data_IF_877085213796
#
_entry.id   IF_877085213796
#
_cell.length_a   1.000
_cell.length_b   1.000
_cell.length_c   1.000
_cell.angle_alpha   90.00
_cell.angle_beta   90.00
_cell.angle_gamma   90.00
#
_symmetry.space_group_name_H-M   'P 1'
#
loop_
_entity.id
_entity.type
_entity.pdbx_description
1 polymer ?
#
# COMPACT_ATOMS: atom_id res chain seq x y z
N UNK A 1 17.45 9.86 17.37
CA UNK A 1 17.25 10.53 16.42
C UNK A 1 16.10 9.99 16.12
N UNK A 2 14.73 9.96 16.11
CA UNK A 2 14.04 9.37 15.72
C UNK A 2 13.26 8.56 14.35
N UNK A 3 13.20 7.70 14.08
CA UNK A 3 13.31 7.38 12.87
C UNK A 3 11.96 6.85 12.20
N UNK A 4 11.42 7.24 10.97
CA UNK A 4 9.80 7.27 10.82
C UNK A 4 9.83 7.08 9.30
N UNK A 5 8.71 6.02 9.21
CA UNK A 5 8.75 5.84 7.46
C UNK A 5 6.89 6.10 7.37
N UNK A 6 7.39 7.68 6.66
CA UNK A 6 6.35 8.34 6.09
C UNK A 6 5.58 8.57 4.92
N UNK A 7 4.33 7.96 4.68
CA UNK A 7 3.93 7.77 3.23
C UNK A 7 3.10 9.24 3.08
N UNK A 8 2.80 9.99 2.34
CA UNK A 8 2.24 11.01 1.29
C UNK A 8 1.12 10.23 0.37
N UNK A 9 -0.43 10.63 0.83
CA UNK A 9 -1.30 10.59 -0.30
C UNK A 9 -2.15 11.15 -0.52
N UNK A 10 -2.59 10.89 -1.72
CA UNK A 10 -3.49 11.99 -2.06
C UNK A 10 -4.64 11.68 -3.57
N UNK A 11 -5.96 12.40 -3.63
CA UNK A 11 -5.93 11.93 -5.03
C UNK A 11 -5.41 12.75 -6.20
N UNK A 12 -5.43 12.50 -7.03
CA UNK A 12 -4.85 12.86 -7.99
C UNK A 12 -4.84 14.67 -8.16
N UNK A 13 -4.17 15.52 -8.58
CA UNK A 13 -3.94 16.47 -8.71
C UNK A 13 -4.07 17.74 -7.66
N UNK A 14 -3.99 16.76 -5.65
CA UNK A 14 -3.81 17.52 -5.06
C UNK A 14 -2.64 17.94 -4.33
N UNK A 15 -1.84 17.65 -5.05
CA UNK A 15 -0.37 18.32 -5.00
C UNK A 15 0.48 17.27 -4.27
N UNK A 16 0.05 16.47 -4.42
CA UNK A 16 1.04 15.25 -3.37
C UNK A 16 2.57 15.44 -3.75
N UNK A 17 3.02 15.32 -4.98
CA UNK A 17 4.53 15.39 -5.24
C UNK A 17 5.08 16.95 -5.40
N UNK A 18 4.22 17.95 -5.51
CA UNK A 18 4.57 18.94 -5.15
C UNK A 18 4.75 19.21 -3.05
N UNK A 19 4.06 18.70 -2.46
CA UNK A 19 4.59 18.55 -1.31
C UNK A 19 5.19 17.69 -0.78
N UNK A 20 5.62 16.81 -1.38
CA UNK A 20 6.77 15.92 -1.18
C UNK A 20 8.08 16.25 -1.82
N UNK A 21 8.16 17.83 -2.52
CA UNK A 21 9.42 18.06 -3.46
C UNK A 21 9.58 19.21 -1.95
N UNK A 22 8.58 19.64 -1.54
CA UNK A 22 8.96 20.88 -0.32
C UNK A 22 9.41 20.82 0.62
N UNK A 23 9.04 19.48 1.47
CA UNK A 23 9.79 18.40 2.31
C UNK A 23 11.14 18.68 2.07
N UNK A 24 11.60 17.89 0.72
CA UNK A 24 12.97 17.37 0.62
C UNK A 24 13.78 19.14 0.44
N UNK A 25 12.81 19.84 -0.19
CA UNK A 25 13.66 21.25 -0.36
C UNK A 25 14.12 22.18 1.13
N UNK A 26 13.00 21.97 2.01
CA UNK A 26 12.87 22.88 3.35
C UNK A 26 14.07 22.00 4.04
N UNK A 27 14.16 20.68 4.19
CA UNK A 27 15.34 19.62 4.75
C UNK A 27 16.58 19.95 4.11
N UNK A 28 17.06 20.62 3.27
CA UNK A 28 18.23 20.54 2.32
C UNK A 28 18.09 18.98 1.79
N UNK A 29 17.44 18.16 1.92
CA UNK A 29 18.27 16.78 0.95
C UNK A 29 17.89 17.34 -0.73
N UNK A 30 17.41 18.13 -1.31
CA UNK A 30 17.76 18.99 -2.53
C UNK A 30 18.25 20.39 -2.50
N UNK A 31 18.59 20.45 -3.55
CA UNK A 31 19.61 22.17 -3.47
C UNK A 31 18.40 23.05 -4.29
N UNK A 32 17.51 22.59 -5.08
CA UNK A 32 16.31 22.80 -5.83
C UNK A 32 15.12 22.37 -5.49
N UNK A 33 14.41 23.39 -5.30
CA UNK A 33 12.84 23.01 -5.66
C UNK A 33 12.48 22.27 -6.62
N UNK A 34 12.12 20.88 -6.92
CA UNK A 34 11.48 20.44 -8.52
C UNK A 34 9.98 20.88 -8.24
N UNK A 35 9.42 20.59 -9.84
CA UNK A 35 8.06 21.27 -10.09
C UNK A 35 7.97 20.03 -10.90
N UNK A 36 6.26 19.70 -10.67
CA UNK A 36 5.83 18.71 -11.93
C UNK A 36 5.43 19.18 -13.12
N UNK A 37 5.46 20.68 -12.97
CA UNK A 37 5.22 21.10 -14.33
C UNK A 37 5.74 21.28 -15.22
N UNK A 38 7.10 21.79 -14.67
CA UNK A 38 8.83 21.72 -15.53
C UNK A 38 9.09 20.28 -15.59
N UNK A 39 8.50 19.31 -14.65
CA UNK A 39 8.99 18.02 -15.39
C UNK A 39 10.50 17.53 -14.52
N UNK A 40 10.95 18.60 -13.74
CA UNK A 40 12.01 18.38 -13.10
C UNK A 40 12.10 17.55 -11.33
N UNK A 41 10.61 17.50 -11.30
CA UNK A 41 10.93 16.96 -9.89
C UNK A 41 11.77 15.85 -9.20
N UNK A 42 12.63 15.83 -8.62
CA UNK A 42 13.52 14.82 -7.70
C UNK A 42 12.83 13.23 -7.94
N UNK A 43 11.21 13.06 -7.35
CA UNK A 43 10.77 11.77 -7.27
C UNK A 43 10.08 11.46 -8.52
N UNK A 44 9.80 12.04 -9.56
CA UNK A 44 9.29 11.82 -10.88
C UNK A 44 10.19 11.62 -11.46
N UNK A 45 11.32 10.34 -11.44
CA UNK A 45 12.38 9.83 -12.21
C UNK A 45 11.89 8.61 -13.52
N UNK A 46 10.94 8.35 -13.61
CA UNK A 46 9.78 7.60 -14.79
C UNK A 46 9.88 8.66 -15.96
N UNK A 47 10.17 8.50 -17.10
CA UNK A 47 10.00 9.01 -18.10
C UNK A 47 8.47 9.34 -18.35
N UNK A 48 7.32 8.14 -18.11
CA UNK A 48 5.81 8.30 -18.10
C UNK A 48 5.31 8.81 -17.27
N UNK A 49 5.80 9.02 -15.96
CA UNK A 49 5.28 9.73 -14.81
C UNK A 49 5.59 11.50 -15.52
N UNK A 50 6.73 11.67 -15.57
CA UNK A 50 6.74 13.33 -16.07
C UNK A 50 6.61 13.65 -17.02
N UNK A 51 5.60 13.01 -18.44
CA UNK A 51 5.00 12.86 -19.37
C UNK A 51 3.57 13.39 -19.18
N UNK A 52 3.23 12.48 -18.10
CA UNK A 52 1.81 12.20 -17.65
C UNK A 52 1.44 13.09 -16.26
N UNK A 53 2.57 13.75 -15.36
CA UNK A 53 2.03 14.60 -14.29
C UNK A 53 1.84 13.69 -13.03
N UNK A 54 1.74 12.71 -13.60
CA UNK A 54 1.32 11.60 -12.19
C UNK A 54 2.29 10.46 -11.73
N UNK A 55 2.38 10.03 -10.51
CA UNK A 55 2.67 9.07 -9.75
C UNK A 55 2.08 7.70 -10.18
N UNK A 56 3.29 6.72 -10.74
CA UNK A 56 3.02 5.95 -11.25
C UNK A 56 3.60 4.19 -10.26
N UNK A 57 4.76 4.71 -10.24
CA UNK A 57 5.57 3.96 -9.23
C UNK A 57 5.81 4.10 -7.75
N UNK A 58 5.98 4.05 -6.86
CA UNK A 58 6.03 4.08 -5.15
C UNK A 58 7.70 4.27 -4.94
N UNK A 59 7.79 5.90 -4.79
CA UNK A 59 9.47 6.35 -4.74
C UNK A 59 9.98 6.58 -3.50
N UNK A 60 11.28 6.27 -2.70
CA UNK A 60 11.92 6.32 -1.79
C UNK A 60 12.92 7.53 -1.72
N UNK A 61 12.58 8.67 -0.69
CA UNK A 61 13.50 9.45 -0.16
C UNK A 61 14.15 9.82 1.24
N UNK A 62 15.06 9.92 1.55
CA UNK A 62 15.28 10.11 2.78
C UNK A 62 15.69 12.02 3.03
N UNK A 63 15.01 11.98 4.28
CA UNK A 63 14.91 13.40 4.82
C UNK A 63 15.31 13.80 6.43
N UNK A 64 15.75 14.44 7.00
CA UNK A 64 15.91 15.09 8.39
C UNK A 64 15.39 16.11 8.25
N UNK A 65 14.63 16.52 9.78
CA UNK A 65 13.71 17.63 10.27
C UNK A 65 13.79 17.68 11.71
N UNK A 66 14.29 19.10 12.45
CA UNK A 66 14.10 19.12 14.02
C UNK A 66 14.25 17.60 14.48
N UNK A 67 15.03 17.04 14.24
CA UNK A 67 15.77 16.09 15.26
C UNK A 67 14.85 14.57 14.48
N UNK A 68 14.00 14.36 13.70
CA UNK A 68 13.90 12.62 13.24
C UNK A 68 14.09 13.03 12.08
N UNK A 69 14.53 11.33 11.65
CA UNK A 69 14.81 11.16 10.43
C UNK A 69 13.45 10.51 9.60
N UNK A 70 13.40 10.96 8.29
CA UNK A 70 12.05 10.07 7.85
C UNK A 70 12.36 9.57 6.54
N UNK A 71 11.94 8.22 5.83
CA UNK A 71 12.02 7.71 4.99
C UNK A 71 10.59 8.05 4.32
N UNK A 72 10.88 8.92 3.10
CA UNK A 72 9.68 9.52 2.69
C UNK A 72 9.08 8.39 1.58
N UNK A 73 8.35 8.08 1.38
CA UNK A 73 7.42 7.07 0.42
C UNK A 73 6.60 7.98 0.00
N UNK A 74 6.81 8.15 -1.92
CA UNK A 74 5.87 9.15 -2.30
C UNK A 74 4.57 8.09 -3.05
N UNK A 75 3.80 7.71 -2.69
CA UNK A 75 2.82 6.92 -3.80
C UNK A 75 2.08 7.39 -4.68
N UNK A 76 1.60 6.03 -5.68
CA UNK A 76 0.57 6.71 -6.69
C UNK A 76 -0.71 7.29 -6.19
N UNK A 77 -1.14 8.42 -6.67
CA UNK A 77 -2.23 9.33 -6.78
C UNK A 77 -3.54 8.88 -6.98
N UNK A 78 -3.32 8.17 -8.66
CA UNK A 78 -4.63 7.82 -9.59
C UNK A 78 -5.20 6.05 -9.04
N UNK A 79 -6.37 6.21 -8.97
CA UNK A 79 -7.06 5.46 -8.81
C UNK A 79 -6.57 3.99 -9.40
N UNK A 80 -5.79 4.20 -10.41
CA UNK A 80 -5.58 2.52 -11.19
C UNK A 80 -4.16 2.39 -10.78
N UNK A 81 -3.62 2.61 -9.90
CA UNK A 81 -2.32 1.95 -9.08
C UNK A 81 -2.49 2.18 -7.57
N UNK A 82 -3.56 2.10 -7.12
CA UNK A 82 -4.05 2.18 -5.74
C UNK A 82 -3.45 0.41 -5.10
N UNK A 83 -2.96 -0.30 -6.10
CA UNK A 83 -2.70 -1.51 -5.37
C UNK A 83 -1.00 -1.30 -4.61
N UNK A 84 -0.46 -0.63 -5.72
CA UNK A 84 1.00 0.02 -5.60
C UNK A 84 1.16 0.63 -3.86
N UNK A 85 0.19 1.79 -4.30
CA UNK A 85 -0.19 2.47 -2.86
C UNK A 85 -0.50 1.67 -1.83
N UNK A 86 -1.63 0.59 -1.70
CA UNK A 86 -1.86 0.00 -0.49
C UNK A 86 -0.85 -1.32 -0.04
N UNK A 87 0.36 -1.69 -1.05
CA UNK A 87 1.26 -2.09 -0.26
C UNK A 87 2.43 -1.59 0.28
N UNK A 88 2.57 -0.37 0.15
CA UNK A 88 2.80 0.40 0.17
C UNK A 88 2.55 1.28 1.91
N UNK A 89 1.18 1.25 1.95
CA UNK A 89 0.74 1.23 3.23
C UNK A 89 1.29 0.12 4.87
N UNK A 90 1.46 -1.08 4.65
CA UNK A 90 1.80 -1.78 5.35
C UNK A 90 3.34 -1.66 5.95
N UNK A 91 3.56 -0.56 5.50
CA UNK A 91 5.08 -0.31 6.11
C UNK A 91 5.32 1.10 6.45
N UNK A 92 4.14 1.80 6.26
CA UNK A 92 3.93 3.12 7.28
C UNK A 92 4.02 3.28 8.73
N UNK A 93 4.53 4.02 9.11
CA UNK A 93 5.17 4.56 10.34
C UNK A 93 3.51 5.48 11.04
N UNK A 94 3.61 6.74 9.77
CA UNK A 94 2.56 7.63 9.70
C UNK A 94 2.51 7.91 8.39
N UNK A 95 1.56 8.74 8.16
CA UNK A 95 0.86 9.52 6.59
C UNK A 95 0.56 10.84 6.71
N UNK A 96 0.87 11.36 5.55
CA UNK A 96 0.08 12.72 5.36
C UNK A 96 -0.61 12.51 4.15
N UNK A 97 -2.18 12.87 4.48
CA UNK A 97 -3.14 13.04 3.49
C UNK A 97 -3.42 14.00 3.01
N UNK A 98 -3.28 14.27 1.96
CA UNK A 98 -3.39 15.58 1.18
C UNK A 98 -4.72 15.87 0.77
N UNK A 99 -5.35 16.93 0.73
CA UNK A 99 -6.37 17.67 -0.01
C UNK A 99 -6.51 18.63 -0.15
N UNK A 100 -7.17 18.77 -1.74
CA UNK A 100 -7.45 20.32 -2.17
C UNK A 100 -8.34 20.89 -1.45
N UNK A 101 -7.90 22.43 -1.38
CA UNK A 101 -8.94 23.20 -0.85
C UNK A 101 -9.87 23.71 -1.76
N UNK A 102 -9.76 23.98 -2.65
CA UNK A 102 -10.33 24.46 -4.11
C UNK A 102 -11.53 23.00 -4.52
N UNK A 103 -11.27 21.67 -4.40
CA UNK A 103 -11.79 20.51 -4.74
C UNK A 103 -12.56 19.85 -3.96
N UNK A 104 -12.02 19.61 -2.19
CA UNK A 104 -12.33 19.84 -1.20
C UNK A 104 -12.47 18.35 -1.25
N UNK A 105 -13.27 17.16 -0.28
CA UNK A 105 -12.78 15.74 -0.41
C UNK A 105 -13.62 15.17 -1.28
N UNK A 106 -12.60 14.32 -1.94
CA UNK A 106 -12.76 13.44 -2.88
C UNK A 106 -13.37 12.18 -2.96
N UNK A 107 -14.21 11.71 -3.75
CA UNK A 107 -14.17 9.91 -3.44
C UNK A 107 -12.90 9.24 -3.42
N UNK A 108 -11.86 9.17 -3.98
CA UNK A 108 -10.10 8.49 -3.93
C UNK A 108 -9.81 8.65 -2.42
N UNK A 109 -10.05 10.23 -2.23
CA UNK A 109 -9.88 10.71 -0.98
C UNK A 109 -10.70 9.64 0.33
N UNK A 110 -11.40 9.29 0.30
CA UNK A 110 -12.54 8.63 1.10
C UNK A 110 -11.50 7.22 1.15
N UNK A 111 -11.33 6.58 -0.16
CA UNK A 111 -11.20 5.38 -0.12
C UNK A 111 -9.93 5.56 0.62
N UNK A 112 -9.03 6.39 0.33
CA UNK A 112 -7.97 6.63 1.02
C UNK A 112 -7.68 6.54 2.60
N UNK A 113 -8.68 7.30 2.86
CA UNK A 113 -8.81 7.92 4.55
C UNK A 113 -9.59 6.27 5.18
N UNK A 114 -10.46 5.50 3.96
CA UNK A 114 -10.77 4.04 4.89
C UNK A 114 -9.79 3.48 4.85
N UNK A 115 -8.46 3.47 4.45
CA UNK A 115 -7.59 2.74 3.92
C UNK A 115 -6.42 2.90 5.20
N UNK A 116 -6.65 3.74 5.37
CA UNK A 116 -5.41 4.72 6.69
C UNK A 116 -5.77 4.36 8.18
N UNK A 117 -7.58 4.01 8.22
CA UNK A 117 -8.28 3.56 9.02
C UNK A 117 -8.32 2.30 9.39
N UNK A 118 -7.97 1.16 8.50
CA UNK A 118 -8.11 0.34 8.43
C UNK A 118 -6.79 -0.62 8.99
N UNK A 119 -5.60 0.05 8.38
CA UNK A 119 -4.44 -0.27 8.26
C UNK A 119 -3.81 0.47 9.81
N UNK A 120 -4.71 0.71 10.89
CA UNK A 120 -4.67 1.57 11.98
C UNK A 120 -3.38 3.06 11.74
N UNK A 121 -3.45 3.28 10.55
CA UNK A 121 -2.10 4.47 10.45
C UNK A 121 -2.10 5.93 11.15
N UNK A 122 -1.79 6.49 11.56
CA UNK A 122 -1.51 7.84 12.43
C UNK A 122 -1.33 8.88 11.29
N UNK A 123 -2.33 9.18 11.08
CA UNK A 123 -2.61 10.43 9.90
C UNK A 123 -2.91 11.43 10.07
N UNK A 124 -1.77 12.70 9.53
CA UNK A 124 -1.94 14.60 9.23
C UNK A 124 -2.87 14.45 8.12
N UNK A 125 -3.36 15.91 8.32
CA UNK A 125 -3.85 16.19 7.20
C UNK A 125 -3.39 17.34 6.82
N UNK A 126 -2.75 17.72 5.26
CA UNK A 126 -2.54 18.59 4.99
C UNK A 126 -3.63 19.27 3.91
N UNK A 127 -4.12 20.20 3.96
CA UNK A 127 -5.42 20.90 2.94
C UNK A 127 -4.50 22.20 2.52
N UNK A 128 -3.50 21.28 1.21
CA UNK A 128 -3.32 22.01 0.01
C UNK A 128 -4.13 23.15 -1.26
N UNK A 129 -3.37 24.17 -1.34
CA UNK A 129 -4.03 24.78 -2.65
C UNK A 129 -4.89 26.40 -2.34
N UNK A 130 -4.35 26.42 -0.51
CA UNK A 130 -5.35 27.45 0.24
C UNK A 130 -5.70 28.95 -0.60
N UNK A 131 -4.17 29.16 -1.31
CA UNK A 131 -3.25 30.50 -2.76
C UNK A 131 -4.74 30.45 -3.44
N UNK A 132 -5.50 29.03 -3.80
CA UNK A 132 -6.77 29.70 -4.46
C UNK A 132 -7.74 30.41 -4.35
N UNK A 133 -8.37 31.23 -4.84
CA UNK A 133 -9.52 32.19 -4.96
C UNK A 133 -10.68 30.84 -4.07
N UNK A 134 -11.69 31.25 -3.49
CA UNK A 134 -12.94 30.43 -2.74
C UNK A 134 -12.60 29.42 -1.53
N UNK A 135 -11.27 29.50 -1.34
CA UNK A 135 -10.83 28.12 -0.37
C UNK A 135 -11.45 28.86 1.08
N UNK A 136 -12.44 28.16 1.78
CA UNK A 136 -12.60 28.85 3.35
C UNK A 136 -12.32 27.53 4.10
N UNK A 137 -11.36 28.06 4.86
CA UNK A 137 -10.74 27.23 5.76
C UNK A 137 -11.52 26.49 6.80
N UNK A 138 -12.65 27.62 7.65
CA UNK A 138 -12.84 27.19 8.59
C UNK A 138 -14.22 26.25 8.04
N UNK A 139 -14.73 26.39 6.71
CA UNK A 139 -15.33 25.45 5.81
C UNK A 139 -14.82 24.05 5.54
N UNK A 140 -13.48 24.45 5.24
CA UNK A 140 -12.94 22.90 4.92
C UNK A 140 -12.64 22.05 6.34
N UNK A 141 -12.26 22.69 7.73
CA UNK A 141 -12.38 21.90 8.58
C UNK A 141 -12.98 21.18 8.92
N UNK A 142 -15.10 22.12 8.91
CA UNK A 142 -15.56 21.31 9.58
C UNK A 142 -16.28 20.06 8.39
N UNK A 143 -15.73 20.14 7.10
CA UNK A 143 -16.07 19.42 6.09
C UNK A 143 -15.18 18.14 6.41
N UNK A 144 -13.93 18.20 6.92
CA UNK A 144 -13.06 16.81 7.38
C UNK A 144 -13.90 16.36 8.57
N UNK A 145 -14.12 17.38 9.64
CA UNK A 145 -14.78 16.98 10.40
C UNK A 145 -16.20 15.81 10.39
N UNK A 146 -16.73 16.56 9.40
CA UNK A 146 -18.22 15.93 8.87
C UNK A 146 -17.62 14.26 7.99
N UNK A 147 -16.87 14.26 7.16
CA UNK A 147 -16.87 13.18 6.56
C UNK A 147 -15.34 12.58 6.38
N UNK A 148 -14.84 12.55 7.55
CA UNK A 148 -13.43 12.17 8.42
C UNK A 148 -14.50 11.53 9.69
N UNK A 149 -13.71 12.11 10.62
CA UNK A 149 -13.80 12.34 11.88
C UNK A 149 -13.76 13.87 13.05
N UNK A 150 -14.66 13.94 13.50
CA UNK A 150 -14.75 14.93 14.70
C UNK A 150 -13.27 15.24 15.49
N UNK A 151 -12.38 14.48 15.85
CA UNK A 151 -10.78 14.37 15.85
C UNK A 151 -9.95 15.19 14.81
N UNK A 152 -10.75 15.88 13.55
CA UNK A 152 -9.49 16.73 12.78
C UNK A 152 -9.77 17.53 13.14
N UNK A 153 -7.97 18.57 13.57
CA UNK A 153 -8.35 19.53 14.63
C UNK A 153 -7.06 20.70 13.84
N UNK A 154 -7.36 21.49 13.82
CA UNK A 154 -6.61 22.89 13.43
C UNK A 154 -5.09 23.01 13.89
N UNK A 155 -4.15 22.56 13.92
CA UNK A 155 -2.58 22.24 14.29
C UNK A 155 -1.90 23.48 13.92
N UNK A 156 -2.71 24.22 13.33
CA UNK A 156 -1.87 25.65 12.39
C UNK A 156 -1.05 26.21 13.34
N UNK A 157 -1.76 26.55 14.53
CA UNK A 157 -1.79 27.93 15.54
C UNK A 157 -0.58 26.99 17.21
N UNK A 158 -0.22 25.64 16.70
CA UNK A 158 0.39 24.43 17.72
C UNK A 158 -0.69 24.15 18.80
N UNK A 159 -0.16 23.66 19.66
CA UNK A 159 -1.37 23.21 20.96
C UNK A 159 -2.11 24.01 21.78
N UNK A 160 -1.55 25.32 21.88
CA UNK A 160 -2.23 26.55 22.71
C UNK A 160 -4.00 26.80 22.63
N UNK A 161 -4.37 26.74 21.60
CA UNK A 161 -5.67 26.60 20.82
C UNK A 161 -6.57 25.58 21.24
N UNK A 162 -5.75 24.44 21.47
CA UNK A 162 -6.36 23.21 21.53
C UNK A 162 -6.93 22.42 22.67
N UNK A 163 -6.30 22.91 23.95
CA UNK A 163 -6.10 22.39 25.39
C UNK A 163 -7.30 21.41 25.61
N UNK A 164 -8.74 22.29 25.74
CA UNK A 164 -9.82 21.46 25.55
C UNK A 164 -10.39 20.38 24.56
N UNK A 165 -10.14 20.85 23.46
CA UNK A 165 -10.57 20.04 22.21
C UNK A 165 -9.87 18.64 22.55
N UNK A 166 -8.31 18.82 22.94
CA UNK A 166 -7.78 17.59 22.98
C UNK A 166 -7.27 16.79 24.06
N UNK A 167 -7.96 17.34 25.40
CA UNK A 167 -8.85 16.99 26.49
C UNK A 167 -9.77 16.30 26.65
N UNK A 168 -10.67 16.57 25.89
CA UNK A 168 -12.32 16.06 25.66
C UNK A 168 -11.66 14.55 25.14
N UNK A 169 -10.84 14.34 24.10
CA UNK A 169 -10.82 12.80 23.52
C UNK A 169 -10.66 11.94 24.26
N UNK A 170 -10.03 12.05 25.09
CA UNK A 170 -9.37 10.67 26.38
C UNK A 170 -9.81 10.99 28.15
N UNK A 171 -10.88 10.41 28.80
CA UNK A 171 -11.29 10.74 29.84
C UNK A 171 -10.15 10.71 30.82
N UNK A 172 -9.02 10.25 30.93
CA UNK A 172 -8.17 10.41 31.87
C UNK A 172 -7.05 11.94 31.14
N UNK A 173 -7.62 12.28 30.44
CA UNK A 173 -6.38 13.49 29.63
C UNK A 173 -7.20 14.79 30.38
N UNK A 174 -8.55 14.52 30.23
CA UNK A 174 -9.87 15.36 30.40
C UNK A 174 -9.68 15.44 32.22
N UNK A 175 -9.51 14.65 33.24
CA UNK A 175 -9.09 14.56 34.35
C UNK A 175 -8.32 15.15 35.12
N UNK A 176 -7.36 15.12 34.25
CA UNK A 176 -5.96 16.04 34.48
C UNK A 176 -6.28 17.20 34.25
N UNK A 177 -6.59 17.72 32.76
CA UNK A 177 -6.88 19.14 32.26
C UNK A 177 -7.40 19.56 33.39
N UNK A 178 -9.14 19.58 33.81
CA UNK A 178 -9.92 19.77 34.94
C UNK A 178 -8.78 20.03 36.02
N UNK A 179 -8.16 19.24 36.47
CA UNK A 179 -7.49 19.77 37.60
C UNK A 179 -5.91 20.66 37.51
N UNK A 180 -5.97 20.94 36.34
CA UNK A 180 -5.20 22.39 36.26
C UNK A 180 -3.89 21.38 35.37
N UNK A 181 -3.97 20.41 34.59
CA UNK A 181 -2.65 20.17 33.90
C UNK A 181 -2.44 20.67 32.85
N UNK A 182 -1.57 21.38 31.93
CA UNK A 182 -1.78 21.30 30.16
C UNK A 182 -1.23 20.14 29.84
N UNK A 183 -2.14 20.51 28.83
CA UNK A 183 -2.28 18.99 27.67
C UNK A 183 -0.33 18.62 26.81
N UNK A 184 0.25 18.06 26.94
CA UNK A 184 1.63 18.09 26.51
C UNK A 184 1.61 17.68 24.81
N UNK A 185 3.04 17.71 24.65
CA UNK A 185 3.02 17.44 22.83
C UNK A 185 2.92 16.16 23.03
N UNK A 186 3.88 15.57 24.16
CA UNK A 186 3.62 13.91 24.49
C UNK A 186 2.24 13.22 24.26
N UNK A 187 1.50 13.62 24.70
CA UNK A 187 0.13 13.62 25.32
C UNK A 187 -0.74 13.46 23.91
N UNK A 188 -0.81 14.80 23.25
CA UNK A 188 -1.22 14.88 21.73
C UNK A 188 -0.56 13.65 20.57
N UNK A 189 0.55 13.25 20.98
CA UNK A 189 1.33 12.34 19.92
C UNK A 189 0.53 11.26 20.33
N UNK A 190 0.24 10.84 21.63
CA UNK A 190 -0.16 9.57 22.35
C UNK A 190 -1.85 9.55 21.55
N UNK A 191 -2.48 10.84 21.57
CA UNK A 191 -3.89 10.24 21.01
C UNK A 191 -3.62 10.72 19.21
N UNK A 192 -2.64 10.83 18.76
CA UNK A 192 -2.52 10.91 17.46
C UNK A 192 -2.07 9.49 17.21
N UNK A 193 -1.35 9.16 17.15
CA UNK A 193 -0.69 7.28 17.75
C UNK A 193 -2.21 6.44 17.44
N UNK A 194 -2.99 6.69 19.07
CA UNK A 194 -4.36 5.81 18.97
C UNK A 194 -5.59 6.80 17.82
N UNK A 195 -5.14 7.20 17.07
CA UNK A 195 -6.32 7.99 15.61
C UNK A 195 -7.42 8.03 16.58
N UNK A 196 -7.33 9.05 17.93
CA UNK A 196 -8.01 10.02 17.96
C UNK A 196 -8.58 11.34 18.13
N UNK A 197 -7.12 11.99 17.26
CA UNK A 197 -6.62 13.58 16.48
C UNK A 197 -6.38 13.04 15.32
N UNK A 198 -6.62 13.78 14.23
CA UNK A 198 -6.23 14.11 13.69
C UNK A 198 -5.44 15.89 12.96
N UNK A 199 -4.08 15.72 13.00
CA UNK A 199 -3.67 17.27 13.04
C UNK A 199 -3.88 17.89 11.89
N UNK A 200 -4.81 18.51 11.04
CA UNK A 200 -4.55 19.42 10.15
C UNK A 200 -3.96 20.73 10.09
N UNK A 201 -3.28 20.91 9.21
CA UNK A 201 -2.53 21.75 8.76
C UNK A 201 -3.30 22.69 7.13
N UNK A 202 -2.82 23.74 7.04
CA UNK A 202 -3.59 24.51 5.87
C UNK A 202 -2.55 25.55 5.05
N UNK A 203 -2.45 25.34 3.34
CA UNK A 203 -1.60 25.99 2.93
C UNK A 203 -1.39 25.80 1.59
N UNK A 204 0.00 26.22 0.99
CA UNK A 204 0.30 25.87 -0.42
C UNK A 204 1.69 25.27 -0.73
N UNK A 205 1.96 24.24 -1.15
CA UNK A 205 2.96 23.11 -1.32
C UNK A 205 3.53 24.35 -1.96
N UNK A 206 3.12 24.55 -3.42
CA UNK A 206 3.73 25.33 -4.38
C UNK A 206 4.45 26.65 -4.18
N UNK A 207 3.89 27.19 -2.80
CA UNK A 207 4.53 28.60 -2.31
C UNK A 207 5.05 27.95 -1.08
N UNK A 208 5.25 27.05 -0.68
CA UNK A 208 5.80 26.30 0.79
C UNK A 208 5.21 26.85 1.61
N UNK A 209 4.00 27.80 1.35
CA UNK A 209 3.06 27.99 3.32
C UNK A 209 2.29 26.96 3.32
N UNK A 210 3.15 26.96 4.86
CA UNK A 210 2.21 25.75 6.07
C UNK A 210 2.71 24.31 5.86
N UNK A 211 3.82 24.29 5.07
CA UNK A 211 4.96 23.06 4.72
C UNK A 211 5.71 22.98 6.11
N UNK A 212 6.46 24.22 6.38
CA UNK A 212 7.37 23.97 7.68
C UNK A 212 6.41 23.47 8.81
N UNK A 213 5.61 24.01 8.58
CA UNK A 213 4.45 23.76 10.01
C UNK A 213 4.04 22.55 10.08
N UNK A 214 3.64 22.13 8.91
CA UNK A 214 3.34 19.99 9.03
C UNK A 214 4.64 19.53 9.07
N UNK A 215 6.15 19.88 9.08
CA UNK A 215 7.31 19.10 9.20
C UNK A 215 7.38 19.43 10.95
N UNK A 216 7.48 20.40 11.33
CA UNK A 216 7.75 20.71 12.60
C UNK A 216 6.41 19.86 13.48
N UNK A 217 5.39 19.76 13.01
CA UNK A 217 4.19 18.61 12.94
C UNK A 217 4.12 17.56 13.23
N UNK A 218 5.03 16.83 12.44
CA UNK A 218 4.99 15.59 11.92
C UNK A 218 6.34 15.10 12.83
N UNK A 219 7.06 16.04 12.75
CA UNK A 219 8.71 15.50 14.05
C UNK A 219 8.19 15.43 15.64
N UNK A 220 7.39 16.45 16.04
CA UNK A 220 7.24 16.91 16.86
C UNK A 220 5.89 15.81 17.77
N UNK A 221 4.76 15.83 16.96
CA UNK A 221 4.10 14.87 17.29
C UNK A 221 3.19 13.27 16.91
N UNK A 222 4.26 12.83 16.21
CA UNK A 222 4.67 11.26 15.74
C UNK A 222 5.07 10.86 17.02
N UNK A 223 4.88 9.51 17.85
CA UNK A 223 5.84 8.78 18.11
C UNK A 223 6.68 7.71 17.27
N UNK A 224 7.73 7.47 17.48
CA UNK A 224 8.50 6.15 16.48
C UNK A 224 7.83 5.22 17.52
N UNK A 225 7.90 4.07 16.61
CA UNK A 225 7.70 2.76 16.33
C UNK A 225 8.15 2.30 17.41
N UNK A 226 8.17 0.96 18.02
CA UNK A 226 9.04 0.62 19.31
C UNK A 226 9.29 -0.73 18.73
N UNK A 227 10.46 -1.44 18.17
CA UNK A 227 10.46 -3.03 17.66
C UNK A 227 10.98 -3.28 18.55
N UNK A 228 10.46 -4.89 18.22
CA UNK A 228 11.22 -6.02 19.18
C UNK A 228 12.50 -6.06 18.77
N UNK A 229 13.29 -6.89 19.53
CA UNK A 229 14.79 -7.19 19.38
C UNK A 229 15.07 -8.19 19.18
N UNK A 230 14.14 -9.38 18.27
CA UNK A 230 14.18 -10.60 17.51
C UNK A 230 14.15 -9.70 15.65
N UNK A 231 14.52 -10.34 15.02
CA UNK A 231 14.61 -9.95 13.59
C UNK A 231 13.25 -10.02 13.13
N UNK A 232 12.78 -9.23 12.61
CA UNK A 232 11.03 -8.84 11.79
C UNK A 232 11.74 -8.33 10.43
N UNK A 233 10.71 -8.64 9.48
CA UNK A 233 10.66 -7.80 8.18
C UNK A 233 9.78 -7.98 7.48
N UNK A 234 9.33 -7.18 6.55
CA UNK A 234 8.58 -7.19 5.47
C UNK A 234 8.71 -6.61 4.06
N UNK A 235 8.13 -7.26 3.01
CA UNK A 235 8.51 -7.07 1.91
C UNK A 235 6.97 -6.13 1.48
N UNK A 236 6.99 -5.52 0.69
CA UNK A 236 6.23 -4.51 -0.08
C UNK A 236 6.30 -4.28 -1.25
N UNK A 237 7.79 -4.29 -1.97
CA UNK A 237 7.85 -4.22 -3.36
C UNK A 237 8.44 -4.60 -4.09
N UNK A 238 8.45 -5.50 -5.23
CA UNK A 238 9.57 -5.94 -5.65
C UNK A 238 9.77 -5.25 -7.48
N UNK A 239 11.16 -4.27 -7.75
CA UNK A 239 11.38 -3.98 -8.82
C UNK A 239 13.19 -4.04 -9.79
N UNK A 240 12.92 -3.77 -10.68
CA UNK A 240 14.52 -3.96 -10.96
C UNK A 240 14.48 -3.08 -11.50
N UNK A 241 16.34 -2.61 -11.51
CA UNK A 241 17.34 -1.90 -11.50
C UNK A 241 18.15 -2.95 -12.60
N UNK A 242 18.25 -2.69 -14.34
CA UNK A 242 18.49 -3.20 -15.11
C UNK A 242 18.54 -5.10 -15.02
N UNK A 243 19.29 -5.48 -14.58
CA UNK A 243 19.35 -7.34 -14.49
C UNK A 243 18.95 -7.42 -13.48
N UNK A 244 19.66 -6.41 -12.21
CA UNK A 244 19.11 -6.52 -10.37
C UNK A 244 17.66 -6.92 -10.31
N UNK A 245 17.32 -7.79 -10.23
CA UNK A 245 15.74 -7.44 -9.07
C UNK A 245 16.20 -7.39 -7.87
N UNK A 246 15.43 -6.52 -7.40
CA UNK A 246 15.39 -5.65 -6.09
C UNK A 246 14.24 -5.87 -4.94
N UNK A 247 14.58 -6.71 -4.07
CA UNK A 247 13.25 -6.47 -2.90
C UNK A 247 13.49 -5.78 -1.93
N UNK A 248 11.82 -4.85 -1.97
CA UNK A 248 12.03 -3.83 -0.84
C UNK A 248 11.11 -4.50 0.03
N UNK A 249 12.45 -3.93 1.42
CA UNK A 249 11.14 -4.51 2.68
C UNK A 249 11.67 -3.04 3.78
N UNK A 250 10.87 -3.49 4.93
CA UNK A 250 10.77 -2.24 5.64
C UNK A 250 11.46 -3.72 7.44
N UNK A 251 12.60 -3.37 7.58
CA UNK A 251 12.85 -4.02 9.15
C UNK A 251 12.08 -3.97 10.17
N UNK A 252 11.15 -4.98 11.05
CA UNK A 252 10.23 -4.20 11.54
C UNK A 252 11.00 -5.56 12.90
N UNK A 253 11.69 -5.37 13.16
CA UNK A 253 12.97 -5.76 14.59
C UNK A 253 14.11 -6.32 14.29
N UNK A 254 15.16 -6.28 15.04
CA UNK A 254 16.10 -6.36 15.31
C UNK A 254 17.17 -5.63 14.15
N UNK A 255 18.05 -6.47 13.00
CA UNK A 255 18.92 -6.02 12.45
C UNK A 255 19.03 -6.70 11.09
N UNK A 256 19.10 -6.47 9.94
CA UNK A 256 19.47 -7.15 8.92
C UNK A 256 21.07 -7.39 8.23
N UNK A 257 21.95 -8.07 8.42
CA UNK A 257 22.75 -7.97 7.83
C UNK A 257 23.46 -8.68 6.38
N UNK A 258 24.19 -8.09 5.47
CA UNK A 258 24.63 -8.71 4.06
C UNK A 258 25.03 -9.86 5.09
N UNK A 259 24.18 -11.04 4.15
CA UNK A 259 24.87 -12.56 3.91
C UNK A 259 23.96 -13.17 4.85
N UNK A 260 23.06 -12.34 5.65
CA UNK A 260 21.71 -13.77 6.10
C UNK A 260 21.27 -14.36 4.98
N UNK A 261 20.37 -15.25 5.72
CA UNK A 261 19.72 -16.38 4.93
C UNK A 261 18.34 -15.53 5.67
N UNK A 262 17.33 -15.38 4.11
CA UNK A 262 16.05 -15.19 4.80
C UNK A 262 15.41 -16.23 3.32
N UNK A 263 14.40 -16.94 4.58
CA UNK A 263 15.01 -18.57 4.32
C UNK A 263 15.76 -19.13 3.36
N UNK A 264 15.41 -19.44 1.96
CA UNK A 264 16.62 -20.14 1.31
C UNK A 264 17.45 -19.61 0.91
N UNK A 265 17.28 -18.45 0.60
CA UNK A 265 17.92 -17.13 0.08
C UNK A 265 19.25 -16.15 0.87
N UNK A 266 20.10 -16.06 -0.05
CA UNK A 266 21.07 -14.95 0.85
C UNK A 266 20.87 -13.88 0.19
N UNK A 267 21.05 -13.03 0.92
CA UNK A 267 21.08 -11.49 0.80
C UNK A 267 22.20 -10.93 0.39
N UNK A 268 22.62 -10.63 -0.38
CA UNK A 268 23.61 -9.96 -1.19
C UNK A 268 24.29 -8.92 -1.18
N UNK A 269 23.14 -7.73 -1.31
CA UNK A 269 23.33 -6.37 -0.72
C UNK A 269 22.38 -5.92 -0.08
N UNK A 270 22.55 -4.67 0.82
CA UNK A 270 21.10 -4.24 1.33
C UNK A 270 21.53 -2.23 0.39
N UNK A 271 20.76 -2.02 -0.05
CA UNK A 271 20.40 -0.86 -0.78
C UNK A 271 19.60 0.02 -0.31
N UNK A 272 20.01 1.67 0.64
CA UNK A 272 19.18 2.46 1.34
C UNK A 272 18.83 3.56 -0.13
N UNK A 273 17.65 3.84 -1.03
CA UNK A 273 17.29 4.35 -2.30
C UNK A 273 16.70 5.79 -1.49
N UNK A 274 17.21 7.20 -1.96
CA UNK A 274 17.18 8.40 -2.26
C UNK A 274 16.67 8.67 -3.96
N UNK A 275 15.82 8.77 -3.96
CA UNK A 275 15.52 9.14 -5.26
C UNK A 275 16.06 7.76 -6.63
N UNK A 276 16.84 8.42 -7.62
CA UNK A 276 17.58 7.08 -8.51
C UNK A 276 19.04 7.14 -7.47
N UNK A 277 19.46 7.78 -6.52
CA UNK A 277 20.51 7.10 -6.33
C UNK A 277 20.44 6.38 -4.99
N UNK A 278 21.20 5.50 -4.32
CA UNK A 278 21.55 4.59 -3.62
C UNK A 278 22.56 4.86 -2.44
N UNK A 279 22.73 4.01 -1.43
CA UNK A 279 23.83 3.92 -0.69
C UNK A 279 23.84 2.25 -0.08
N UNK A 280 25.39 1.54 -0.15
CA UNK A 280 25.34 0.55 0.45
C UNK A 280 25.41 -0.10 1.58
N UNK A 281 24.82 -0.21 2.20
CA UNK A 281 25.17 -0.50 3.77
C UNK A 281 25.29 -2.04 4.01
N UNK A 282 26.32 -2.26 5.29
CA UNK A 282 26.31 -3.87 5.55
C UNK A 282 25.19 -4.17 6.67
N UNK A 283 24.55 -3.09 7.06
CA UNK A 283 23.49 -3.73 8.08
C UNK A 283 22.51 -2.76 8.18
N UNK A 284 21.37 -3.32 8.49
CA UNK A 284 19.82 -2.41 8.02
C UNK A 284 18.95 -2.97 9.94
N UNK A 285 19.15 -1.80 10.76
CA UNK A 285 18.39 -2.25 11.68
C UNK A 285 17.07 -1.68 11.71
N UNK A 286 16.38 -1.72 12.35
CA UNK A 286 14.94 -2.02 12.66
C UNK A 286 14.14 -0.40 12.50
N UNK A 287 13.00 -0.43 11.46
CA UNK A 287 12.54 1.21 10.91
C UNK A 287 13.11 1.30 9.90
N UNK A 288 14.56 0.76 9.39
CA UNK A 288 15.13 1.15 7.41
C UNK A 288 14.09 0.33 6.57
N UNK A 289 13.38 0.80 6.22
CA UNK A 289 13.09 0.97 4.81
C UNK A 289 14.14 1.06 3.87
N UNK A 290 14.43 -0.80 2.87
CA UNK A 290 15.49 -0.75 2.11
C UNK A 290 15.76 -1.83 0.87
N UNK A 291 16.18 -2.16 -0.36
CA UNK A 291 16.43 -2.69 -1.20
C UNK A 291 16.97 -4.09 -0.78
N UNK A 292 17.18 -5.22 -1.08
CA UNK A 292 17.68 -6.04 -1.32
C UNK A 292 18.18 -6.92 -2.49
N UNK A 293 19.18 -7.15 -2.56
CA UNK A 293 19.79 -8.11 -3.97
C UNK A 293 20.10 -9.84 -3.64
N UNK A 294 19.98 -10.92 -4.32
CA UNK A 294 20.35 -11.66 -4.06
C UNK A 294 19.04 -12.71 -3.71
N UNK A 295 17.93 -12.23 -3.52
CA UNK A 295 16.40 -12.47 -3.39
C UNK A 295 15.61 -13.31 -4.58
N UNK A 296 15.03 -14.27 -5.31
CA UNK A 296 14.61 -14.29 -6.38
C UNK A 296 13.05 -15.08 -6.32
N UNK A 297 12.91 -15.38 -5.14
CA UNK A 297 11.44 -16.27 -4.67
C UNK A 297 10.38 -15.63 -3.66
N UNK A 298 10.88 -13.93 -3.53
CA UNK A 298 10.04 -13.08 -2.55
C UNK A 298 9.17 -12.59 -3.52
N UNK A 299 8.04 -12.28 -3.02
CA UNK A 299 7.07 -11.60 -3.04
C UNK A 299 6.65 -10.24 -2.33
N UNK A 300 5.61 -9.55 -2.57
CA UNK A 300 4.98 -8.10 -1.92
C UNK A 300 4.01 -9.19 -1.12
N UNK A 301 4.36 -8.75 0.45
CA UNK A 301 3.28 -9.65 1.27
C UNK A 301 4.36 -10.64 2.12
N UNK A 302 5.53 -10.73 1.52
CA UNK A 302 6.25 -12.34 2.19
C UNK A 302 6.72 -11.03 3.70
N UNK A 303 6.91 -11.88 4.75
CA UNK A 303 7.14 -12.07 6.06
C UNK A 303 8.19 -12.67 6.22
N UNK A 304 9.22 -12.16 7.23
CA UNK A 304 10.36 -12.69 7.87
C UNK A 304 9.99 -12.63 9.55
N UNK A 305 11.19 -13.53 9.63
CA UNK A 305 11.44 -13.96 11.19
C UNK A 305 10.18 -13.32 12.11
N UNK A 306 9.76 -12.54 13.14
CA UNK A 306 8.51 -12.53 13.78
C UNK A 306 7.70 -11.88 13.78
N UNK A 307 7.69 -11.26 12.45
CA UNK A 307 6.51 -10.40 11.58
C UNK A 307 5.23 -10.93 11.38
N UNK A 308 4.01 -10.97 11.60
CA UNK A 308 2.90 -11.39 11.54
C UNK A 308 2.79 -10.81 9.67
N UNK A 309 1.69 -12.56 9.42
CA UNK A 309 1.37 -12.46 7.84
C UNK A 309 0.77 -10.71 7.53
N UNK A 310 0.83 -10.30 6.24
CA UNK A 310 0.14 -9.18 6.27
C UNK A 310 -1.05 -9.42 5.34
N UNK A 311 -2.04 -8.70 6.05
CA UNK A 311 -3.55 -8.87 5.59
C UNK A 311 -3.62 -8.96 4.08
N UNK A 312 -4.70 -9.58 3.49
CA UNK A 312 -5.08 -9.78 2.21
C UNK A 312 -5.56 -8.60 1.31
N UNK A 313 -4.80 -7.57 0.26
CA UNK A 313 -4.98 -6.49 -0.29
C UNK A 313 -7.20 -6.65 -0.35
N UNK A 314 -7.46 -5.45 -0.19
CA UNK A 314 -8.54 -4.70 -0.25
C UNK A 314 -8.80 -4.74 -1.93
N UNK A 315 -8.12 -4.20 -2.50
CA UNK A 315 -8.12 -3.29 -3.76
C UNK A 315 -8.14 -4.13 -4.69
N UNK A 316 -8.97 -5.08 -4.97
CA UNK A 316 -8.63 -5.93 -6.66
C UNK A 316 -9.26 -5.33 -7.99
N UNK A 317 -8.35 -5.84 -8.88
CA UNK A 317 -8.53 -5.59 -10.07
C UNK A 317 -9.81 -5.63 -10.55
N UNK A 318 -10.54 -4.87 -11.40
CA UNK A 318 -12.16 -5.04 -11.80
C UNK A 318 -12.30 -5.14 -13.43
N UNK A 319 -10.96 -5.03 -14.28
CA UNK A 319 -10.76 -5.29 -15.42
C UNK A 319 -10.41 -6.13 -16.12
N UNK A 320 -10.65 -7.03 -17.35
CA UNK A 320 -9.80 -8.43 -17.39
C UNK A 320 -9.34 -7.81 -18.82
N UNK A 321 -8.52 -7.74 -19.62
CA UNK A 321 -7.30 -7.97 -20.91
C UNK A 321 -7.24 -9.15 -21.46
N UNK A 322 -7.76 -9.17 -22.89
CA UNK A 322 -6.72 -10.06 -23.82
C UNK A 322 -5.28 -9.14 -24.12
N UNK A 323 -4.65 -10.14 -24.02
CA UNK A 323 -3.18 -9.80 -24.86
C UNK A 323 -3.09 -10.16 -25.78
N UNK A 324 -2.91 -9.33 -27.08
CA UNK A 324 -2.88 -9.20 -28.50
C UNK A 324 -1.00 -9.20 -29.11
N UNK A 325 -0.76 -10.20 -29.44
CA UNK A 325 0.14 -10.34 -30.06
C UNK A 325 0.83 -10.24 -30.80
N UNK A 326 2.27 -9.98 -31.65
CA UNK A 326 2.62 -10.09 -33.15
C UNK A 326 2.60 -11.15 -33.53
N UNK A 327 2.12 -11.29 -35.03
CA UNK A 327 2.30 -13.08 -35.27
C UNK A 327 3.67 -13.43 -35.30
N UNK A 328 4.65 -12.70 -35.05
CA UNK A 328 6.38 -13.42 -35.23
C UNK A 328 6.51 -13.28 -33.40
N UNK A 329 5.62 -13.28 -32.47
CA UNK A 329 6.25 -13.48 -31.01
C UNK A 329 5.78 -14.57 -30.65
N UNK A 330 7.14 -15.44 -29.78
CA UNK A 330 6.63 -16.79 -29.31
C UNK A 330 5.61 -16.44 -27.76
N UNK A 331 4.51 -16.90 -27.90
CA UNK A 331 4.03 -16.68 -26.74
C UNK A 331 4.56 -17.16 -25.10
N UNK A 332 5.24 -18.24 -25.42
CA UNK A 332 5.77 -18.93 -23.98
C UNK A 332 7.24 -18.29 -23.86
N UNK A 333 7.45 -17.35 -24.76
CA UNK A 333 8.90 -16.32 -24.27
C UNK A 333 8.20 -15.25 -23.66
N UNK A 334 7.34 -14.94 -23.90
CA UNK A 334 6.24 -13.87 -23.82
C UNK A 334 5.72 -13.97 -22.48
N UNK A 335 5.12 -14.76 -22.05
CA UNK A 335 3.87 -15.45 -20.82
C UNK A 335 5.41 -15.07 -19.79
N UNK A 336 6.65 -15.73 -20.34
CA UNK A 336 7.80 -15.43 -18.99
C UNK A 336 7.72 -14.06 -19.01
N UNK A 337 7.72 -12.98 -19.82
CA UNK A 337 8.04 -11.79 -19.46
C UNK A 337 6.86 -11.01 -18.64
N UNK A 338 5.83 -11.80 -19.08
CA UNK A 338 4.70 -10.97 -17.92
C UNK A 338 4.85 -11.60 -16.60
N UNK A 339 5.12 -12.74 -16.40
CA UNK A 339 5.35 -12.88 -15.64
C UNK A 339 6.44 -12.52 -14.59
N UNK A 340 7.18 -12.12 -14.75
CA UNK A 340 7.97 -10.97 -14.05
C UNK A 340 7.22 -9.68 -13.98
N UNK A 341 6.68 -8.96 -14.85
CA UNK A 341 5.69 -8.24 -14.57
C UNK A 341 5.05 -8.28 -13.65
N UNK A 342 4.09 -9.46 -13.39
CA UNK A 342 3.09 -9.70 -12.08
C UNK A 342 3.97 -10.03 -10.58
N UNK A 343 5.34 -10.45 -10.51
CA UNK A 343 6.16 -10.19 -9.28
C UNK A 343 6.38 -9.06 -9.17
N UNK A 344 6.36 -7.43 -9.94
CA UNK A 344 6.31 -6.50 -9.56
C UNK A 344 5.06 -6.15 -8.87
N UNK A 345 4.02 -6.60 -9.84
CA UNK A 345 2.58 -6.19 -9.53
C UNK A 345 1.41 -7.48 -9.42
N UNK A 346 1.78 -8.05 -8.19
CA UNK A 346 0.97 -9.67 -8.21
C UNK A 346 -0.74 -9.69 -8.85
N UNK A 347 -1.13 -8.09 -8.63
CA UNK A 347 -2.63 -8.05 -9.13
C UNK A 347 -2.87 -8.01 -10.49
N UNK A 348 -1.74 -7.88 -11.22
CA UNK A 348 -1.83 -8.16 -12.72
C UNK A 348 -2.76 -9.53 -12.99
N UNK A 349 -2.37 -10.34 -12.35
CA UNK A 349 -2.76 -12.06 -11.95
C UNK A 349 -2.70 -12.62 -13.84
N UNK A 350 -2.17 -12.61 -14.50
CA UNK A 350 -1.80 -13.07 -15.67
C UNK A 350 -1.81 -14.57 -15.73
N UNK A 351 -3.09 -14.75 -16.76
CA UNK A 351 -3.95 -16.18 -16.90
C UNK A 351 -2.91 -16.63 -18.29
N UNK A 352 -3.34 -17.59 -18.08
CA UNK A 352 -2.78 -18.21 -19.79
C UNK A 352 -4.14 -19.43 -19.99
N UNK A 353 -4.50 -19.37 -21.00
CA UNK A 353 -6.01 -19.79 -21.20
C UNK A 353 -5.20 -20.88 -22.30
N UNK A 354 -4.66 -21.87 -22.05
CA UNK A 354 -4.16 -23.18 -22.71
C UNK A 354 -5.00 -23.62 -23.96
N UNK A 355 -6.91 -23.28 -23.50
CA UNK A 355 -7.94 -23.95 -24.86
C UNK A 355 -7.42 -23.07 -25.74
N UNK A 356 -7.32 -21.88 -25.60
CA UNK A 356 -7.53 -20.81 -26.58
C UNK A 356 -6.42 -20.28 -27.09
N UNK A 357 -5.26 -20.77 -26.16
CA UNK A 357 -3.89 -20.11 -26.79
C UNK A 357 -4.06 -18.66 -26.39
N UNK A 358 -4.74 -17.91 -25.47
CA UNK A 358 -4.99 -16.47 -24.92
C UNK A 358 -3.91 -16.34 -23.75
N UNK A 359 -3.59 -15.28 -23.56
CA UNK A 359 -2.80 -14.35 -22.61
C UNK A 359 -4.25 -13.30 -22.03
N UNK A 360 -4.12 -13.75 -20.67
CA UNK A 360 -5.33 -12.45 -19.99
C UNK A 360 -4.42 -11.85 -18.79
N UNK A 361 -4.77 -10.28 -18.84
CA UNK A 361 -4.48 -9.84 -17.66
C UNK A 361 -5.33 -8.91 -16.74
N UNK A 362 -5.47 -8.54 -15.52
CA UNK A 362 -6.19 -8.32 -14.98
C UNK A 362 -5.91 -6.67 -14.31
N UNK A 363 -6.53 -5.73 -14.70
CA UNK A 363 -6.08 -4.29 -13.90
C UNK A 363 -7.29 -3.34 -13.38
N UNK A 364 -6.87 -2.45 -12.82
CA UNK A 364 -7.51 -1.87 -12.39
C UNK A 364 -8.06 -0.71 -13.07
N UNK A 365 -7.68 -0.18 -13.97
CA UNK A 365 -8.14 0.78 -15.36
C UNK A 365 -7.45 1.06 -16.52
N UNK A 366 -8.01 1.93 -17.01
CA UNK A 366 -7.73 2.14 -18.51
C UNK A 366 -6.00 2.70 -18.63
N UNK A 367 -5.88 3.78 -17.47
CA UNK A 367 -4.40 3.90 -17.34
C UNK A 367 -3.24 3.62 -16.98
N UNK A 368 -3.20 2.10 -16.38
CA UNK A 368 -2.58 1.17 -15.91
C UNK A 368 -2.76 0.36 -17.47
N UNK A 369 -3.85 0.47 -18.38
CA UNK A 369 -3.27 -0.36 -19.35
C UNK A 369 -2.17 0.24 -20.30
N UNK A 370 -2.49 1.81 -20.33
CA UNK A 370 -1.55 2.20 -21.31
C UNK A 370 -0.15 2.37 -20.96
N UNK A 371 -0.25 2.58 -19.42
CA UNK A 371 1.21 2.46 -18.76
C UNK A 371 2.07 1.18 -18.96
N UNK A 372 1.35 -0.35 -19.29
CA UNK A 372 1.49 -1.25 -19.37
C UNK A 372 2.14 -1.62 -20.79
N UNK A 373 1.51 -0.82 -21.82
CA UNK A 373 1.55 -0.89 -22.82
C UNK A 373 2.91 -0.45 -23.44
N UNK A 374 3.41 0.33 -22.79
CA UNK A 374 4.67 1.28 -23.09
C UNK A 374 5.74 0.67 -22.45
N UNK A 375 5.62 0.01 -20.97
CA UNK A 375 6.37 -0.45 -19.82
C UNK A 375 6.76 -2.12 -20.94
N UNK A 376 5.96 -2.74 -21.73
CA UNK A 376 5.97 -3.85 -22.20
C UNK A 376 7.04 -3.87 -23.53
N UNK A 377 7.00 -2.76 -24.33
CA UNK A 377 7.92 -2.05 -25.35
C UNK A 377 9.01 -1.84 -24.63
N UNK A 378 9.19 -0.81 -23.96
CA UNK A 378 10.37 -0.05 -23.38
C UNK A 378 11.05 -1.62 -22.95
N UNK A 379 10.78 -2.18 -22.04
CA UNK A 379 11.42 -3.96 -21.15
C UNK A 379 11.62 -4.67 -22.18
N UNK A 380 10.63 -5.63 -23.32
CA UNK A 380 10.45 -6.32 -23.70
C UNK A 380 10.77 -6.04 -25.35
N UNK A 381 10.80 -5.11 -25.93
CA UNK A 381 10.72 -4.40 -27.40
C UNK A 381 9.51 -5.43 -27.76
N UNK A 382 8.24 -5.52 -27.44
CA UNK A 382 7.34 -6.50 -27.91
C UNK A 382 6.44 -5.54 -28.28
N UNK A 383 5.54 -4.83 -29.17
CA UNK A 383 4.54 -4.17 -29.53
C UNK A 383 2.62 -4.98 -29.52
N UNK A 384 2.44 -4.51 -28.19
CA UNK A 384 1.48 -5.31 -27.53
C UNK A 384 0.07 -4.44 -28.04
N UNK A 385 -1.07 -5.10 -28.39
CA UNK A 385 -2.26 -4.23 -28.10
C UNK A 385 -3.17 -5.40 -27.23
N UNK A 386 -4.15 -4.85 -27.16
CA UNK A 386 -5.44 -4.66 -26.04
C UNK A 386 -6.34 -5.57 -27.06
N UNK A 387 -7.22 -6.72 -26.49
CA UNK A 387 -8.65 -6.97 -27.11
C UNK A 387 -9.59 -6.07 -26.32
N UNK A 388 -11.18 -6.09 -26.54
CA UNK A 388 -11.79 -5.61 -25.87
C UNK A 388 -12.20 -5.76 -24.25
N UNK A 389 -11.57 -4.89 -22.99
CA UNK A 389 -12.05 -4.98 -21.56
C UNK A 389 -13.48 -5.57 -21.20
N UNK A 390 -13.15 -7.12 -20.34
CA UNK A 390 -13.83 -7.23 -19.74
C UNK A 390 -13.99 -7.25 -18.29
N UNK A 391 -15.10 -7.12 -17.60
CA UNK A 391 -15.21 -7.11 -15.98
C UNK A 391 -14.73 -8.73 -15.58
N UNK A 392 -14.41 -8.21 -14.49
CA UNK A 392 -13.64 -9.86 -13.55
C UNK A 392 -14.77 -9.97 -12.85
N UNK A 393 -15.83 -11.18 -13.27
CA UNK A 393 -16.71 -11.20 -12.73
C UNK A 393 -16.52 -12.38 -11.07
N UNK A 394 -17.29 -12.45 -10.52
CA UNK A 394 -17.35 -13.91 -9.68
C UNK A 394 -18.51 -14.14 -9.40
N UNK A 395 -18.47 -15.64 -9.45
CA UNK A 395 -19.55 -16.61 -9.66
C UNK A 395 -20.23 -17.26 -8.04
N UNK A 396 -21.23 -17.53 -7.98
CA UNK A 396 -21.89 -17.86 -6.43
C UNK A 396 -22.82 -18.97 -7.06
N UNK A 397 -23.30 -19.69 -5.69
CA UNK A 397 -24.55 -20.75 -6.36
C UNK A 397 -25.76 -20.17 -5.85
N UNK A 398 -27.13 -20.50 -6.19
CA UNK A 398 -28.11 -20.29 -6.47
C UNK A 398 -28.98 -20.92 -5.13
N UNK A 399 -28.45 -22.12 -5.07
CA UNK A 399 -29.23 -22.90 -3.59
C UNK A 399 -27.86 -23.72 -2.91
N UNK A 400 -28.23 -24.09 -2.24
CA UNK A 400 -27.54 -25.48 -1.63
C UNK A 400 -27.42 -26.85 -2.17
N UNK A 401 -25.92 -27.30 -2.40
CA UNK A 401 -25.24 -28.05 -3.71
C UNK A 401 -24.57 -29.22 -2.78
N UNK A 402 -24.58 -30.30 -2.95
CA UNK A 402 -23.54 -31.36 -2.44
C UNK A 402 -22.60 -31.66 -3.88
N UNK A 403 -20.97 -31.29 -3.23
CA UNK A 403 -20.03 -32.50 -4.17
C UNK A 403 -19.49 -33.35 -3.52
N UNK A 404 -19.06 -34.27 -4.13
CA UNK A 404 -18.44 -35.24 -3.81
C UNK A 404 -16.71 -35.50 -4.50
N UNK A 405 -16.44 -35.91 -3.77
CA UNK A 405 -14.83 -36.34 -3.79
C UNK A 405 -14.13 -37.54 -3.69
N UNK A 406 -13.92 -38.47 -4.50
CA UNK A 406 -13.62 -39.73 -4.22
C UNK A 406 -12.64 -40.12 -4.82
N UNK A 407 -11.60 -40.66 -3.94
CA UNK A 407 -10.04 -41.18 -4.26
C UNK A 407 -9.35 -42.47 -4.02
N UNK A 408 -9.21 -43.34 -5.02
CA UNK A 408 -9.26 -44.96 -4.17
C UNK A 408 -7.79 -45.08 -4.86
N UNK A 409 -6.44 -44.61 -4.83
CA UNK A 409 -5.29 -45.47 -5.79
C UNK A 409 -4.52 -46.10 -4.58
N UNK A 410 -4.36 -47.49 -4.61
CA UNK A 410 -3.22 -47.69 -4.22
C UNK A 410 -3.23 -48.41 -2.67
N UNK A 411 -4.90 -48.78 -2.22
CA UNK A 411 -5.00 -49.11 -1.20
C UNK A 411 -5.19 -47.80 -0.41
N UNK A 412 -4.98 -46.84 -0.88
CA UNK A 412 -5.52 -45.04 -0.31
C UNK A 412 -7.03 -45.03 -0.41
N UNK A 413 -7.95 -45.15 0.76
CA UNK A 413 -9.48 -44.47 0.30
C UNK A 413 -9.65 -42.95 1.26
N UNK A 414 -9.87 -42.22 0.79
CA UNK A 414 -10.22 -41.10 0.72
C UNK A 414 -11.74 -40.44 -0.18
N UNK A 415 -12.84 -39.89 1.09
CA UNK A 415 -14.16 -39.35 0.36
C UNK A 415 -14.33 -38.69 1.15
N UNK A 416 -14.26 -37.66 0.48
CA UNK A 416 -15.25 -35.70 1.16
C UNK A 416 -16.13 -35.42 0.40
N UNK A 417 -17.70 -35.13 1.38
CA UNK A 417 -18.70 -34.38 0.57
C UNK A 417 -18.64 -32.94 1.23
N UNK A 418 -18.83 -32.13 0.34
CA UNK A 418 -18.81 -30.57 0.84
C UNK A 418 -20.49 -30.61 0.36
N UNK A 419 -20.75 -29.34 1.63
CA UNK A 419 -22.18 -29.13 1.26
C UNK A 419 -22.03 -27.32 0.85
N UNK A 420 -22.38 -27.03 -0.07
CA UNK A 420 -22.08 -25.36 -0.72
C UNK A 420 -23.24 -25.10 -0.24
N UNK A 421 -23.12 -23.76 0.45
CA UNK A 421 -24.76 -23.31 0.98
C UNK A 421 -24.12 -21.51 0.40
N UNK A 422 -24.78 -21.01 -0.41
CA UNK A 422 -25.12 -19.32 -0.59
C UNK A 422 -24.66 -18.77 0.56
N UNK A 423 -23.70 -17.80 0.72
CA UNK A 423 -23.79 -16.54 2.21
C UNK A 423 -24.33 -15.62 1.68
N UNK A 424 -24.42 -14.36 2.39
CA UNK A 424 -24.43 -13.12 1.87
C UNK A 424 -23.60 -12.40 1.26
N UNK A 425 -24.02 -11.39 0.35
CA UNK A 425 -22.80 -11.17 -0.42
C UNK A 425 -21.70 -10.39 -0.21
N UNK A 426 -20.85 -10.54 -0.22
CA UNK A 426 -19.35 -9.80 0.01
C UNK A 426 -18.44 -10.80 1.40
N UNK A 427 -19.82 -11.73 1.81
CA UNK A 427 -18.85 -12.57 2.87
C UNK A 427 -17.46 -13.31 2.37
N UNK A 428 -17.69 -13.46 1.62
CA UNK A 428 -16.74 -14.30 1.11
C UNK A 428 -16.61 -16.06 1.11
N UNK A 429 -15.11 -16.64 1.19
CA UNK A 429 -15.57 -18.13 1.74
C UNK A 429 -15.24 -18.61 2.64
N UNK A 430 -16.32 -18.99 3.46
CA UNK A 430 -16.41 -19.65 4.79
C UNK A 430 -16.51 -21.25 4.50
N UNK A 431 -15.43 -21.79 5.77
CA UNK A 431 -15.85 -23.04 5.90
C UNK A 431 -15.48 -23.71 6.75
N UNK A 432 -16.48 -24.47 7.11
CA UNK A 432 -16.83 -25.52 8.62
C UNK A 432 -16.68 -26.93 8.15
N UNK A 433 -16.75 -27.51 9.64
CA UNK A 433 -16.97 -28.93 9.19
C UNK A 433 -18.53 -29.23 10.23
N UNK A 434 -18.93 -30.46 9.38
CA UNK A 434 -20.26 -31.01 10.08
C UNK A 434 -19.62 -32.68 10.66
N UNK A 435 -18.75 -33.28 10.35
CA UNK A 435 -18.45 -33.75 10.75
C UNK A 435 -17.83 -34.23 12.39
N UNK A 436 -18.39 -34.68 12.85
CA UNK A 436 -18.22 -35.26 14.41
C UNK A 436 -16.37 -35.58 14.59
N UNK A 437 -15.55 -35.24 15.82
CA UNK A 437 -14.35 -35.48 15.97
C UNK A 437 -14.62 -37.09 16.26
N UNK A 438 -15.31 -37.68 16.60
CA UNK A 438 -15.23 -39.15 17.00
C UNK A 438 -15.35 -39.88 15.57
N UNK A 439 -15.40 -39.26 14.36
CA UNK A 439 -15.44 -39.63 12.89
C UNK A 439 -14.60 -39.76 12.20
N UNK A 440 -14.12 -38.07 12.59
CA UNK A 440 -12.82 -37.47 11.49
C UNK A 440 -12.05 -36.80 12.69
N UNK A 441 -10.34 -36.83 12.92
CA UNK A 441 -9.93 -36.48 13.91
C UNK A 441 -9.55 -34.66 13.25
N UNK A 442 -9.83 -34.25 14.75
CA UNK A 442 -9.57 -32.74 14.16
C UNK A 442 -8.45 -32.36 13.56
N UNK A 443 -7.14 -33.05 12.86
CA UNK A 443 -6.05 -33.15 12.39
C UNK A 443 -6.61 -33.15 10.74
N UNK A 444 -7.10 -33.95 10.69
CA UNK A 444 -7.80 -34.18 9.20
C UNK A 444 -8.67 -33.43 9.27
N UNK A 445 -9.27 -32.74 9.87
CA UNK A 445 -10.66 -31.67 9.32
C UNK A 445 -9.88 -30.57 8.86
N UNK A 446 -8.60 -30.41 9.77
CA UNK A 446 -8.24 -29.21 9.75
C UNK A 446 -7.01 -29.01 8.38
N UNK A 447 -6.60 -30.38 8.20
CA UNK A 447 -6.54 -30.60 6.58
C UNK A 447 -6.74 -30.29 5.54
N UNK A 448 -8.07 -30.89 5.83
CA UNK A 448 -9.07 -30.71 4.42
C UNK A 448 -9.46 -29.29 4.42
N UNK A 449 -9.22 -28.37 5.42
CA UNK A 449 -9.65 -26.77 5.22
C UNK A 449 -8.18 -26.59 4.92
N UNK A 450 -7.32 -26.70 4.94
CA UNK A 450 -6.04 -25.90 4.90
C UNK A 450 -6.01 -26.06 2.63
N UNK A 451 -6.25 -27.34 2.81
CA UNK A 451 -6.21 -27.97 1.04
C UNK A 451 -7.65 -26.97 0.28
N UNK A 452 -8.83 -26.86 1.33
CA UNK A 452 -9.58 -25.87 0.21
C UNK A 452 -9.58 -24.67 0.45
N UNK A 453 -8.47 -23.86 1.28
CA UNK A 453 -8.12 -22.19 1.49
C UNK A 453 -7.44 -21.89 0.15
N UNK A 454 -6.10 -23.25 -0.04
CA UNK A 454 -5.11 -23.30 -0.97
C UNK A 454 -5.04 -22.73 -2.03
N UNK A 455 -6.67 -23.37 -2.46
CA UNK A 455 -6.83 -22.96 -3.97
C UNK A 455 -8.04 -22.28 -4.22
N UNK A 456 -7.84 -21.84 -5.06
CA UNK A 456 -8.64 -20.67 -6.02
C UNK A 456 -10.05 -21.44 -6.78
N UNK A 457 -10.76 -21.89 -6.30
CA UNK A 457 -12.19 -22.37 -6.83
C UNK A 457 -12.45 -22.00 -8.02
N UNK A 458 -12.88 -22.46 -9.18
CA UNK A 458 -13.64 -21.70 -10.13
C UNK A 458 -14.72 -21.88 -10.34
N UNK A 459 -15.97 -21.02 -10.89
CA UNK A 459 -17.19 -21.49 -10.92
C UNK A 459 -17.38 -22.11 -12.50
N UNK A 460 -18.26 -22.62 -12.75
CA UNK A 460 -18.84 -23.14 -14.17
C UNK A 460 -19.03 -22.53 -15.26
N UNK A 461 -19.80 -21.90 -14.87
CA UNK A 461 -20.16 -20.67 -15.95
C UNK A 461 -19.37 -19.36 -16.90
N UNK A 462 -18.34 -18.80 -15.92
CA UNK A 462 -17.40 -17.70 -16.68
C UNK A 462 -15.98 -18.25 -15.93
N UNK A 463 -15.19 -19.54 -15.49
CA UNK A 463 -14.34 -19.79 -14.87
C UNK A 463 -14.12 -18.81 -13.98
N UNK A 464 -14.71 -17.63 -13.40
CA UNK A 464 -14.31 -16.96 -12.22
C UNK A 464 -14.15 -17.51 -10.91
N UNK A 465 -13.73 -16.81 -9.81
CA UNK A 465 -13.88 -17.47 -8.74
C UNK A 465 -14.55 -17.33 -8.44
N UNK A 466 -15.33 -18.99 -7.22
CA UNK A 466 -16.65 -18.47 -6.58
C UNK A 466 -16.13 -18.15 -5.31
N UNK A 467 -17.72 -17.29 -4.64
CA UNK A 467 -17.62 -16.68 -3.27
C UNK A 467 -18.77 -16.34 -3.02
N UNK A 468 -19.19 -16.15 -1.67
CA UNK A 468 -20.39 -15.90 -1.20
C UNK A 468 -21.59 -17.13 -1.03
#
# INVERSE_FOLDING_TARGET
MKKLVLGILAHVDAGKTTLSEGFLYLSGAVRRLGRVDHQDAFLDTDVQERERGITIFSKQAELTWAGAAFTLLDTPGHVDFSAEMERTLAVLDCAVLVVSGSDGIQGHTRTLWQLLERHAIPTFLFVNKMDLAGSDRDALLAQLRDKFDGGCLDFSAGLAPLQEDLASCDEALMDRYLEGSAVTAADAAALIARRLVFPCFFGSALKLEGVEGLLDGLSRYTEPPVYPTDFGARVFKIARDGADRLTYIKVTGGSLKVRTLLGEEKVNQIRIYSGTKYQAVDEAPAGTVCALTGLTKTRPGDVFGGEPPAPDPELEPVLNYQVILPPDCDVHAFLRNLRQLEEEDPQLRVVWNEALGEIHLQLMGEVQLEVLTRLILERFGVEVTFGAGNIVYRETIAGPVEGVGHFEPLRHYAEVHLLLEPGPRGSGLRISSACPTDQLDLNWQRLIFTHLLEKRHRGVLTGSPVTD
#
